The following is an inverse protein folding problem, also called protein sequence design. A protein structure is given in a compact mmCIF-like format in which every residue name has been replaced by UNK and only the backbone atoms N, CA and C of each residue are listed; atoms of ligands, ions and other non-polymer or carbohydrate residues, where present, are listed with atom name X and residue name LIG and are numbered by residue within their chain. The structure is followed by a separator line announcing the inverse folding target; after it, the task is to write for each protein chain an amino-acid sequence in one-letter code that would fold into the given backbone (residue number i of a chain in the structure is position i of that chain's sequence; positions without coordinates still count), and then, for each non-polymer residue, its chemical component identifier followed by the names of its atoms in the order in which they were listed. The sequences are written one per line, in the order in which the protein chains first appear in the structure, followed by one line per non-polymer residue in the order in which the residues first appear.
data_IF_226208613343
#
_entry.id   IF_226208613343
#
_cell.length_a   1.000
_cell.length_b   1.000
_cell.length_c   1.000
_cell.angle_alpha   90.00
_cell.angle_beta   90.00
_cell.angle_gamma   90.00
#
_symmetry.space_group_name_H-M   'P 1'
#
loop_
_entity.id
_entity.type
_entity.pdbx_description
1 polymer ?
#
# COMPACT_ATOMS: atom_id res chain seq x y z
N UNK A 1 14.78 27.08 -42.85
CA UNK A 1 14.34 28.53 -42.30
C UNK A 1 13.33 27.84 -40.98
N UNK A 2 14.43 28.42 -39.78
CA UNK A 2 13.66 27.95 -38.26
C UNK A 2 12.95 29.03 -38.43
N UNK A 3 12.69 29.56 -36.97
CA UNK A 3 11.91 28.52 -35.66
C UNK A 3 11.03 29.09 -34.87
N UNK A 4 10.24 28.54 -34.18
CA UNK A 4 9.28 28.88 -33.48
C UNK A 4 9.17 28.02 -32.00
N UNK A 5 10.18 27.57 -30.76
CA UNK A 5 10.09 28.38 -29.59
C UNK A 5 8.91 27.66 -29.02
N UNK A 6 9.25 26.39 -28.13
CA UNK A 6 10.08 26.69 -26.48
C UNK A 6 9.30 27.95 -25.94
N UNK A 7 7.91 27.56 -25.35
CA UNK A 7 7.55 28.17 -24.22
C UNK A 7 6.89 26.99 -23.00
N UNK A 8 7.58 27.00 -21.64
CA UNK A 8 6.64 26.82 -20.38
C UNK A 8 5.64 25.47 -20.45
N UNK A 9 6.64 24.58 -19.86
CA UNK A 9 5.58 24.07 -18.49
C UNK A 9 6.62 23.40 -17.58
N UNK A 10 8.04 24.17 -17.13
CA UNK A 10 8.58 23.23 -15.71
C UNK A 10 7.18 23.64 -14.73
N UNK A 11 6.39 22.89 -14.58
CA UNK A 11 6.53 22.83 -12.86
C UNK A 11 5.25 21.56 -12.90
N UNK A 12 6.25 20.91 -11.86
CA UNK A 12 5.84 19.67 -11.15
C UNK A 12 6.82 19.04 -10.29
N UNK A 13 7.16 20.33 -9.56
CA UNK A 13 8.02 20.18 -8.05
C UNK A 13 7.27 20.90 -7.02
N UNK A 14 6.56 20.02 -6.67
CA UNK A 14 5.62 20.25 -5.56
C UNK A 14 5.05 18.68 -4.65
N UNK A 15 5.88 18.49 -3.85
CA UNK A 15 5.11 17.35 -2.58
C UNK A 15 6.44 17.22 -1.98
N UNK A 16 7.32 17.58 -1.29
CA UNK A 16 8.02 16.94 -0.12
C UNK A 16 7.87 17.50 1.02
N UNK A 17 6.22 18.01 1.50
CA UNK A 17 5.81 18.22 2.84
C UNK A 17 4.97 16.98 3.11
N UNK A 18 5.92 15.61 3.41
CA UNK A 18 4.59 15.11 4.36
C UNK A 18 5.79 13.75 4.89
N UNK A 19 6.84 13.58 4.91
CA UNK A 19 8.24 12.76 4.91
C UNK A 19 8.17 12.84 6.78
N UNK A 20 7.25 13.38 7.63
CA UNK A 20 7.65 13.13 9.06
C UNK A 20 6.61 11.52 9.08
N UNK A 21 6.79 10.67 9.36
CA UNK A 21 5.96 9.09 9.08
C UNK A 21 5.49 9.68 10.59
N UNK A 22 4.14 8.49 10.23
CA UNK A 22 3.41 7.85 12.01
C UNK A 22 4.14 6.72 12.28
N UNK A 23 3.52 6.44 13.77
CA UNK A 23 3.43 5.04 14.12
C UNK A 23 2.29 4.76 13.18
N UNK A 24 2.49 3.45 13.20
CA UNK A 24 1.24 2.91 12.25
C UNK A 24 0.22 2.44 13.48
N UNK A 25 -1.19 2.57 12.75
CA UNK A 25 -2.06 2.00 13.71
C UNK A 25 -2.60 0.60 13.38
N UNK A 26 -3.43 -0.29 13.91
CA UNK A 26 -4.07 -1.52 14.08
C UNK A 26 -4.78 -1.43 12.03
N UNK A 27 -5.43 -0.18 12.11
CA UNK A 27 -5.91 -0.19 10.79
C UNK A 27 -4.69 -0.15 9.42
N UNK A 28 -3.71 0.26 9.66
CA UNK A 28 -2.61 0.42 8.77
C UNK A 28 -2.38 -1.10 8.63
N UNK A 29 -2.10 -1.79 9.42
CA UNK A 29 -1.44 -3.26 9.76
C UNK A 29 -2.22 -3.90 9.38
N UNK A 30 -3.74 -3.96 9.58
CA UNK A 30 -4.36 -4.57 8.95
C UNK A 30 -5.03 -4.41 7.40
N UNK A 31 -4.65 -3.35 7.02
CA UNK A 31 -4.81 -2.49 5.77
C UNK A 31 -3.85 -3.62 4.39
N UNK A 32 -2.56 -3.75 5.39
CA UNK A 32 -1.46 -4.58 4.51
C UNK A 32 -2.06 -6.32 4.23
N UNK A 33 -2.21 -6.08 5.20
CA UNK A 33 -2.79 -7.72 5.42
C UNK A 33 -3.64 -8.20 4.33
N UNK A 34 -4.73 -7.13 4.84
CA UNK A 34 -6.22 -7.23 3.48
C UNK A 34 -5.70 -7.20 2.22
N UNK A 35 -4.77 -6.07 2.10
CA UNK A 35 -3.85 -6.41 0.27
C UNK A 35 -3.11 -7.51 -0.26
N UNK A 36 -2.64 -7.94 0.78
CA UNK A 36 -1.81 -9.64 0.75
C UNK A 36 -2.51 -10.14 0.31
N UNK A 37 -3.67 -10.64 1.19
CA UNK A 37 -4.55 -11.42 0.62
C UNK A 37 -5.48 -11.57 -0.58
N UNK A 38 -5.83 -9.95 -1.28
CA UNK A 38 -6.64 -9.68 -2.01
C UNK A 38 -5.58 -9.98 -3.36
N UNK A 39 -4.26 -9.44 -3.47
CA UNK A 39 -3.62 -9.67 -4.59
C UNK A 39 -3.17 -11.50 -4.91
N UNK A 40 -3.20 -11.82 -3.29
CA UNK A 40 -2.19 -13.61 -3.64
C UNK A 40 -3.88 -14.44 -3.92
N UNK A 41 -5.03 -13.54 -3.82
CA UNK A 41 -6.43 -14.38 -4.19
C UNK A 41 -6.11 -14.18 -5.66
N UNK A 42 -6.53 -13.07 -6.01
CA UNK A 42 -6.45 -12.55 -7.88
C UNK A 42 -5.55 -12.97 -8.28
N UNK A 43 -4.28 -13.60 -7.77
CA UNK A 43 -3.44 -14.32 -8.72
C UNK A 43 -3.43 -15.96 -8.88
N UNK A 44 -4.38 -16.11 -8.17
CA UNK A 44 -5.29 -17.79 -7.95
C UNK A 44 -6.64 -17.82 -8.47
N UNK A 45 -6.94 -16.37 -9.06
CA UNK A 45 -8.25 -16.59 -9.89
C UNK A 45 -9.32 -16.74 -9.28
N UNK A 46 -9.06 -16.26 -7.60
CA UNK A 46 -9.88 -16.19 -6.66
C UNK A 46 -10.31 -14.92 -6.61
N UNK A 47 -11.55 -14.39 -7.39
CA UNK A 47 -11.90 -13.22 -7.27
C UNK A 47 -13.44 -12.50 -6.37
N UNK A 48 -14.20 -14.20 -6.00
CA UNK A 48 -15.28 -13.92 -5.23
C UNK A 48 -15.26 -12.82 -4.17
N UNK A 49 -15.42 -11.84 -3.82
CA UNK A 49 -15.62 -10.62 -3.12
C UNK A 49 -16.10 -11.74 -1.22
N UNK A 50 -16.84 -12.52 -1.38
CA UNK A 50 -17.34 -13.09 -0.07
C UNK A 50 -15.79 -14.28 0.34
N UNK A 51 -15.34 -14.53 -0.64
CA UNK A 51 -14.34 -15.51 -0.12
C UNK A 51 -12.80 -14.88 0.14
N UNK A 52 -12.54 -13.49 -0.36
CA UNK A 52 -11.45 -12.61 0.00
C UNK A 52 -11.84 -12.45 0.88
N UNK A 53 -13.05 -12.15 1.67
CA UNK A 53 -13.44 -10.96 2.96
C UNK A 53 -12.90 -12.31 4.10
N UNK A 54 -13.59 -13.25 3.72
CA UNK A 54 -13.30 -14.55 4.88
C UNK A 54 -11.97 -14.94 4.96
N UNK A 55 -10.85 -14.92 4.30
CA UNK A 55 -9.73 -15.53 3.90
C UNK A 55 -9.32 -14.09 4.56
N UNK A 56 -9.33 -13.07 5.08
CA UNK A 56 -8.68 -11.87 5.49
C UNK A 56 -9.19 -12.05 6.69
N UNK A 57 -10.43 -12.12 7.28
CA UNK A 57 -11.05 -12.81 8.77
C UNK A 57 -10.23 -13.64 9.56
N UNK A 58 -9.85 -14.53 8.66
CA UNK A 58 -9.19 -15.39 9.01
C UNK A 58 -7.97 -15.34 9.77
N UNK A 59 -7.09 -14.67 8.30
CA UNK A 59 -5.42 -13.96 8.42
C UNK A 59 -5.62 -13.20 9.53
N UNK A 60 -6.56 -11.94 9.96
CA UNK A 60 -6.42 -11.12 11.21
C UNK A 60 -6.43 -11.58 11.77
N UNK A 61 -7.12 -12.46 11.98
CA UNK A 61 -7.39 -13.65 13.38
C UNK A 61 -6.29 -14.16 13.87
N UNK A 62 -5.66 -15.25 12.94
CA UNK A 62 -4.28 -15.97 13.05
C UNK A 62 -2.97 -15.39 13.11
N UNK A 63 -2.95 -13.77 12.73
CA UNK A 63 -1.79 -12.95 12.80
C UNK A 63 -1.80 -11.99 14.25
N UNK A 64 -3.05 -11.94 14.76
CA UNK A 64 -3.20 -11.22 15.38
C UNK A 64 -2.33 -10.63 16.42
N UNK A 65 -1.09 -11.40 16.65
CA UNK A 65 0.06 -10.90 17.64
C UNK A 65 0.94 -10.58 16.55
N UNK A 66 1.24 -10.62 15.63
CA UNK A 66 2.33 -10.17 14.37
C UNK A 66 1.43 -8.84 13.95
N UNK A 67 0.30 -8.33 14.02
CA UNK A 67 -0.59 -7.07 13.94
C UNK A 67 0.04 -6.53 15.41
N UNK A 68 0.32 -6.64 16.08
CA UNK A 68 0.47 -5.81 17.53
C UNK A 68 1.91 -5.77 16.77
N UNK A 69 3.37 -6.26 16.56
CA UNK A 69 4.30 -5.82 16.31
C UNK A 69 4.44 -5.42 15.29
N UNK A 70 3.12 -4.72 14.44
CA UNK A 70 3.42 -3.70 13.29
C UNK A 70 2.89 -2.76 13.73
N UNK A 71 2.26 -2.44 14.90
CA UNK A 71 1.76 -1.05 15.08
C UNK A 71 2.85 -0.55 15.99
N UNK A 72 3.17 0.96 15.84
CA UNK A 72 4.21 1.63 16.12
C UNK A 72 5.66 1.63 15.37
N UNK A 73 5.38 0.65 14.21
CA UNK A 73 6.11 0.73 13.21
C UNK A 73 6.36 2.24 12.53
N UNK A 74 7.19 2.84 12.01
CA UNK A 74 7.28 4.24 10.95
C UNK A 74 6.39 3.62 9.67
N UNK A 75 5.29 4.39 9.72
CA UNK A 75 4.76 4.51 7.77
C UNK A 75 4.52 6.27 7.37
N UNK A 76 4.72 6.07 6.39
CA UNK A 76 4.39 7.12 5.89
C UNK A 76 2.81 6.71 4.72
N UNK A 77 2.47 8.55 4.06
CA UNK A 77 0.90 8.41 3.51
C UNK A 77 1.62 7.92 2.23
N UNK A 78 2.51 7.86 1.40
CA UNK A 78 3.29 7.41 0.39
C UNK A 78 3.46 6.51 0.68
N UNK A 79 3.80 5.91 1.54
CA UNK A 79 3.82 3.97 1.74
C UNK A 79 2.91 3.27 2.19
N UNK A 80 1.85 3.98 2.75
CA UNK A 80 0.10 3.26 2.44
C UNK A 80 -0.59 3.54 1.15
N UNK A 81 -0.40 4.67 0.57
CA UNK A 81 -0.38 4.73 -0.80
C UNK A 81 0.12 3.59 -1.97
N UNK A 82 0.90 3.59 -1.96
CA UNK A 82 1.73 2.27 -2.16
C UNK A 82 1.00 1.22 -2.21
N UNK A 83 0.51 0.24 -0.87
CA UNK A 83 0.21 -0.72 -0.65
C UNK A 83 -1.11 -0.90 -1.15
N UNK A 84 -1.81 0.51 -1.61
CA UNK A 84 -2.68 -0.07 -1.75
C UNK A 84 -3.42 -0.04 -3.20
N UNK A 85 -2.32 0.48 -3.89
CA UNK A 85 -2.20 0.49 -5.06
C UNK A 85 -1.69 -0.55 -6.06
N UNK A 86 -0.56 -1.47 -5.12
CA UNK A 86 0.69 -2.49 -5.53
C UNK A 86 -0.66 -3.84 -5.90
N UNK A 87 -0.39 -4.48 -6.94
CA UNK A 87 -1.58 -5.51 -7.75
C UNK A 87 -0.19 -7.07 -7.43
N UNK A 88 0.91 -7.14 -6.99
CA UNK A 88 1.39 -8.13 -6.17
C UNK A 88 1.83 -8.53 -4.75
N UNK A 89 1.94 -8.95 -4.15
CA UNK A 89 2.83 -9.67 -2.71
C UNK A 89 3.89 -9.02 -2.37
N UNK A 90 4.78 -9.26 -3.71
CA UNK A 90 6.62 -8.45 -3.49
C UNK A 90 6.39 -7.06 -4.11
N UNK A 91 5.07 -6.25 -4.46
CA UNK A 91 4.84 -5.67 -4.82
C UNK A 91 4.86 -4.32 -3.48
N UNK A 92 3.76 -4.93 -2.55
CA UNK A 92 3.48 -4.47 -1.03
C UNK A 92 5.03 -4.76 -0.46
N UNK A 93 5.62 -5.73 -0.94
CA UNK A 93 6.66 -6.12 0.63
C UNK A 93 7.81 -4.71 -0.01
N UNK A 94 7.70 -4.62 -1.24
CA UNK A 94 8.70 -2.87 -1.71
C UNK A 94 8.08 -1.87 -1.10
N UNK A 95 6.38 -1.55 -0.66
CA UNK A 95 6.15 -0.42 0.08
C UNK A 95 7.01 0.09 1.15
N UNK A 96 6.56 -1.24 1.89
CA UNK A 96 6.89 -1.45 3.32
C UNK A 96 8.55 -1.02 3.80
N UNK A 97 9.07 -1.70 2.49
CA UNK A 97 10.68 -1.79 3.22
C UNK A 97 11.26 -1.09 3.51
#
# INVERSE_FOLDING_TARGET
MRPLSYVLSLVALVTLAAACGRPATEADCKLIVDRNVEVQMRAMKLVEPGLIAKKQEELRASLKDELKDCVGRRVTDSMMGCVREAETAEAITKCIR
#
